data_IF_720230823819
#
_entry.id   IF_720230823819
#
_cell.length_a   1.000
_cell.length_b   1.000
_cell.length_c   1.000
_cell.angle_alpha   90.00
_cell.angle_beta   90.00
_cell.angle_gamma   90.00
#
_symmetry.space_group_name_H-M   'P 1'
#
loop_
_entity.id
_entity.type
_entity.pdbx_description
1 polymer ?
#
# COMPACT_ATOMS: atom_id res chain seq x y z
N UNK A 1 -1.49 9.06 -13.27
CA UNK A 1 -1.79 7.96 -13.05
C UNK A 1 -2.18 7.92 -14.00
N UNK A 2 -1.95 6.83 -14.20
CA UNK A 2 -2.48 6.04 -15.71
C UNK A 2 -4.01 5.37 -15.14
N UNK A 3 -4.61 4.94 -16.46
CA UNK A 3 -6.29 4.16 -16.32
C UNK A 3 -6.20 2.92 -15.84
N UNK A 4 -5.36 2.06 -15.84
CA UNK A 4 -5.60 0.83 -14.98
C UNK A 4 -5.71 0.95 -13.77
N UNK A 5 -4.36 1.81 -12.87
CA UNK A 5 -4.09 2.23 -11.66
C UNK A 5 -5.22 2.90 -11.44
N UNK A 6 -6.06 4.22 -12.10
CA UNK A 6 -7.15 4.59 -11.35
C UNK A 6 -7.90 3.63 -11.14
N UNK A 7 -8.62 2.67 -11.94
CA UNK A 7 -9.55 1.72 -11.92
C UNK A 7 -9.15 0.90 -10.57
N UNK A 8 -8.03 0.33 -10.39
CA UNK A 8 -7.82 -0.62 -9.17
C UNK A 8 -7.49 0.02 -7.65
N UNK A 9 -7.50 1.78 -7.91
CA UNK A 9 -7.67 2.80 -6.91
C UNK A 9 -9.12 3.15 -6.75
N UNK A 10 -10.33 2.96 -7.75
CA UNK A 10 -11.62 2.75 -7.28
C UNK A 10 -12.07 1.51 -6.91
N UNK A 11 -11.66 0.13 -7.02
CA UNK A 11 -11.95 -1.10 -6.56
C UNK A 11 -11.21 -1.09 -5.19
N UNK A 12 -10.40 -0.58 -4.43
CA UNK A 12 -9.73 -0.40 -3.12
C UNK A 12 -10.53 0.32 -2.44
N UNK A 13 -10.65 2.14 -3.04
CA UNK A 13 -11.63 2.90 -2.45
C UNK A 13 -13.16 2.19 -1.69
N UNK A 14 -13.56 1.52 -2.66
CA UNK A 14 -14.70 0.74 -2.65
C UNK A 14 -15.26 -0.22 -1.41
N UNK A 15 -13.80 -1.02 -1.35
CA UNK A 15 -13.91 -2.56 -1.24
C UNK A 15 -12.63 -2.80 -0.38
N UNK A 16 -12.10 -2.24 0.54
CA UNK A 16 -10.65 -2.72 1.04
C UNK A 16 -11.20 -2.57 2.53
N UNK A 17 -11.89 -1.74 2.63
CA UNK A 17 -12.67 -1.80 4.08
C UNK A 17 -14.07 -1.39 4.29
N UNK A 18 -14.96 -2.17 5.24
CA UNK A 18 -16.08 -1.58 4.76
C UNK A 18 -16.91 -0.07 5.28
N UNK A 19 -16.32 0.36 6.11
CA UNK A 19 -16.73 1.53 6.77
C UNK A 19 -15.84 2.43 6.92
N UNK A 20 -14.28 2.68 6.79
CA UNK A 20 -13.63 3.81 7.11
C UNK A 20 -14.11 4.98 7.03
N UNK A 21 -12.96 5.59 8.33
CA UNK A 21 -13.44 7.22 8.67
C UNK A 21 -12.69 7.89 7.56
N UNK A 22 -11.26 8.16 6.80
CA UNK A 22 -11.37 8.57 5.93
C UNK A 22 -10.65 7.28 4.84
N UNK A 23 -10.68 7.92 3.36
CA UNK A 23 -9.85 7.60 2.18
C UNK A 23 -9.34 8.54 1.68
N UNK A 24 -7.86 8.21 1.36
CA UNK A 24 -7.23 9.18 1.11
C UNK A 24 -5.97 8.81 -0.30
N UNK A 25 -6.12 9.26 -1.40
CA UNK A 25 -5.54 9.11 -2.20
C UNK A 25 -4.12 10.04 -2.54
N UNK A 26 -2.94 9.48 -3.42
CA UNK A 26 -1.96 10.31 -3.31
C UNK A 26 -0.85 11.27 -2.19
N UNK A 27 -1.15 10.68 -1.11
CA UNK A 27 -1.20 11.61 0.21
C UNK A 27 0.61 11.22 0.47
N UNK A 28 1.04 12.54 0.90
CA UNK A 28 2.28 12.54 1.24
C UNK A 28 2.36 12.50 2.65
N UNK A 29 2.28 11.51 3.84
CA UNK A 29 1.72 12.40 5.04
C UNK A 29 2.96 11.43 6.14
N UNK A 30 3.69 9.95 5.52
CA UNK A 30 5.11 9.42 5.70
C UNK A 30 6.13 10.31 5.30
N UNK A 31 7.24 9.51 4.88
CA UNK A 31 8.27 10.39 4.38
C UNK A 31 8.41 10.01 3.18
N UNK A 32 7.46 8.99 2.59
CA UNK A 32 7.23 9.17 1.22
C UNK A 32 5.72 9.00 0.93
N UNK A 33 5.41 9.67 -0.71
CA UNK A 33 3.79 9.33 -0.95
C UNK A 33 3.10 7.91 -1.15
N UNK A 34 1.72 7.97 -0.53
CA UNK A 34 1.09 6.83 -0.11
C UNK A 34 -0.30 6.93 -1.11
N UNK A 35 0.09 6.42 -2.34
CA UNK A 35 -0.70 5.92 -3.25
C UNK A 35 -2.55 5.56 -2.60
N UNK A 36 -2.81 4.81 -1.88
CA UNK A 36 -4.40 4.71 -1.15
C UNK A 36 -3.52 4.73 0.45
N UNK A 37 -4.43 5.47 1.14
CA UNK A 37 -4.34 5.38 2.53
C UNK A 37 -6.12 5.27 3.37
N UNK A 38 -5.96 4.45 3.94
CA UNK A 38 -7.47 4.37 4.72
C UNK A 38 -6.86 4.64 6.05
N UNK A 39 -8.18 5.25 6.42
CA UNK A 39 -8.26 5.41 8.31
C UNK A 39 -9.34 4.90 8.78
N UNK A 40 -9.62 3.66 9.45
CA UNK A 40 -10.68 2.82 10.28
C UNK A 40 -11.07 3.69 11.19
N UNK A 41 -12.35 3.78 11.70
CA UNK A 41 -13.02 4.42 13.15
C UNK A 41 -12.02 4.19 14.15
N UNK A 42 -11.89 3.25 14.38
CA UNK A 42 -10.43 2.93 15.45
C UNK A 42 -9.17 3.60 14.88
N UNK A 43 -9.11 4.53 14.29
CA UNK A 43 -7.89 5.10 13.95
C UNK A 43 -6.33 4.15 13.55
N UNK A 44 -6.72 3.07 13.35
CA UNK A 44 -5.52 2.03 12.21
C UNK A 44 -5.68 2.34 11.05
N UNK A 45 -4.43 2.79 10.31
CA UNK A 45 -3.85 3.20 9.55
C UNK A 45 -3.53 2.07 8.22
N UNK A 46 -4.41 1.82 6.86
CA UNK A 46 -4.04 1.14 6.12
C UNK A 46 -3.05 2.03 4.94
N UNK A 47 -2.13 1.67 4.50
CA UNK A 47 -1.80 2.08 3.54
C UNK A 47 -1.68 0.76 2.39
N UNK A 48 -1.69 1.30 0.93
CA UNK A 48 -1.98 0.16 -0.33
C UNK A 48 -0.92 0.75 -1.31
N UNK A 49 0.31 0.48 -1.52
CA UNK A 49 0.95 0.73 -2.97
C UNK A 49 0.63 0.08 -4.01
N UNK A 50 0.50 0.76 -5.07
CA UNK A 50 -0.15 -0.38 -6.37
C UNK A 50 0.67 0.04 -7.08
N UNK A 51 1.16 -1.23 -7.79
CA UNK A 51 2.56 -1.87 -8.62
C UNK A 51 2.08 -2.31 -9.92
N UNK A 52 2.11 -1.54 -10.78
CA UNK A 52 1.63 -2.41 -12.47
C UNK A 52 2.47 -3.04 -13.29
N UNK A 53 3.91 -3.28 -12.91
CA UNK A 53 4.48 -4.09 -13.35
C UNK A 53 5.68 -4.78 -12.29
N UNK A 54 6.43 -5.99 -12.30
CA UNK A 54 6.96 -6.76 -11.59
C UNK A 54 8.60 -5.58 -11.17
N UNK A 55 8.80 -5.02 -12.55
CA UNK A 55 9.76 -3.83 -12.19
C UNK A 55 10.00 -2.59 -11.38
N UNK A 56 8.48 -2.26 -11.60
CA UNK A 56 8.20 -0.91 -10.36
C UNK A 56 8.10 -1.70 -8.51
N UNK A 57 7.41 -2.93 -8.81
CA UNK A 57 7.44 -3.65 -7.35
C UNK A 57 8.83 -3.64 -6.82
N UNK A 58 10.07 -4.29 -7.45
CA UNK A 58 11.68 -3.90 -7.30
C UNK A 58 11.81 -3.40 -6.95
N UNK A 59 11.85 -1.94 -8.19
CA UNK A 59 12.38 -0.75 -7.67
C UNK A 59 12.17 -0.01 -6.34
N UNK A 60 10.56 -0.37 -5.71
CA UNK A 60 10.25 0.13 -4.32
C UNK A 60 10.93 -0.64 -3.39
N UNK A 61 11.86 -1.50 -3.43
CA UNK A 61 13.10 -1.49 -2.57
C UNK A 61 14.54 -0.83 -2.46
N UNK A 62 14.78 -0.15 -3.76
CA UNK A 62 15.30 0.61 -3.39
C UNK A 62 15.41 1.70 -2.53
N UNK A 63 14.20 2.06 -2.32
CA UNK A 63 13.77 3.22 -1.15
C UNK A 63 14.41 2.63 0.26
N UNK A 64 15.40 2.58 0.96
CA UNK A 64 16.01 2.07 1.85
C UNK A 64 15.36 2.38 2.96
N UNK A 65 15.08 3.83 3.38
CA UNK A 65 14.57 4.23 4.75
C UNK A 65 13.37 4.41 4.93
N UNK A 66 12.13 4.35 3.70
CA UNK A 66 10.98 3.38 3.40
C UNK A 66 10.17 1.92 4.33
N UNK A 67 11.51 0.94 3.61
CA UNK A 67 11.23 -0.18 3.98
C UNK A 67 12.09 -0.20 5.60
N UNK A 68 12.78 0.20 5.82
CA UNK A 68 13.52 0.48 7.07
C UNK A 68 11.98 0.74 8.17
N UNK A 69 11.89 1.72 7.69
CA UNK A 69 10.11 2.17 8.93
C UNK A 69 9.42 1.04 8.93
N UNK A 70 9.26 0.28 7.72
CA UNK A 70 8.08 -0.73 7.31
C UNK A 70 8.32 -1.76 8.31
N UNK A 71 9.20 -2.54 8.67
CA UNK A 71 10.38 -3.36 8.88
C UNK A 71 10.70 -3.34 10.66
N UNK A 72 10.95 -2.08 10.73
CA UNK A 72 11.79 -2.34 11.96
C UNK A 72 10.83 -1.33 13.13
N UNK A 73 9.52 -0.82 12.60
CA UNK A 73 8.54 0.14 13.09
C UNK A 73 8.82 1.57 13.18
N UNK A 74 8.76 2.54 14.73
CA UNK A 74 9.24 3.87 14.62
C UNK A 74 10.83 4.12 14.81
N UNK A 75 11.16 4.70 13.78
CA UNK A 75 12.70 5.24 13.94
C UNK A 75 13.26 6.43 14.22
N UNK A 76 14.16 6.71 15.15
CA UNK A 76 14.30 7.88 15.10
C UNK A 76 16.17 8.23 14.94
N UNK A 77 15.77 9.55 13.72
CA UNK A 77 17.19 9.64 13.15
C UNK A 77 17.38 11.39 13.35
N UNK A 78 18.38 11.75 13.97
CA UNK A 78 18.64 13.25 13.48
C UNK A 78 17.66 13.89 14.68
N UNK A 79 16.85 13.30 15.67
CA UNK A 79 15.87 14.05 16.54
C UNK A 79 14.56 13.84 15.70
N UNK A 80 14.35 13.16 14.18
CA UNK A 80 13.08 13.62 13.88
C UNK A 80 13.06 11.94 13.73
N UNK A 81 11.69 11.56 13.67
CA UNK A 81 10.56 10.48 14.42
C UNK A 81 9.84 10.37 13.08
N UNK A 82 10.27 8.69 12.37
CA UNK A 82 9.28 8.54 11.60
C UNK A 82 8.42 7.26 11.84
N UNK A 83 7.02 7.01 11.53
CA UNK A 83 6.26 6.10 11.59
C UNK A 83 5.81 5.71 10.50
N UNK A 84 5.59 4.17 10.82
CA UNK A 84 5.10 3.37 9.84
C UNK A 84 3.48 3.46 9.51
N UNK A 85 2.75 2.97 8.74
CA UNK A 85 1.13 2.61 9.34
C UNK A 85 1.01 1.50 9.95
N UNK A 86 -0.39 1.20 10.08
CA UNK A 86 -0.37 -0.12 11.30
C UNK A 86 -0.42 -1.48 10.15
N UNK A 87 -0.79 -0.70 8.76
CA UNK A 87 -0.73 -2.03 7.96
C UNK A 87 -0.50 -1.59 6.76
N UNK A 88 0.37 -2.38 5.70
CA UNK A 88 1.02 -2.10 4.44
C UNK A 88 0.88 -3.20 3.89
N UNK A 89 0.47 -2.98 2.43
CA UNK A 89 -0.03 -4.02 1.45
C UNK A 89 0.61 -3.17 0.14
N UNK A 90 0.79 -4.45 -1.09
CA UNK A 90 1.08 -4.06 -1.74
C UNK A 90 -0.07 -4.72 -2.61
N UNK A 91 -0.66 -3.86 -3.65
CA UNK A 91 -1.40 -4.44 -4.63
C UNK A 91 -1.45 -4.13 -6.12
N UNK A 92 -1.38 -4.96 -7.15
CA UNK A 92 -1.30 -5.69 -8.43
C UNK A 92 -2.21 -5.99 -9.07
N UNK A 93 -2.35 -6.19 -10.30
CA UNK A 93 -3.04 -7.11 -10.96
C UNK A 93 -2.54 -8.27 -10.62
N UNK A 94 -3.89 -9.74 -11.01
CA UNK A 94 -3.98 -10.82 -10.56
C UNK A 94 -2.60 -11.71 -10.57
N UNK A 95 -1.95 -12.35 -9.98
CA UNK A 95 -0.79 -13.28 -10.24
C UNK A 95 0.43 -12.70 -11.18
N UNK A 96 0.37 -11.14 -10.86
CA UNK A 96 1.93 -10.34 -11.50
C UNK A 96 3.09 -10.68 -10.09
N UNK A 97 2.33 -10.56 -8.98
CA UNK A 97 3.92 -10.42 -7.53
C UNK A 97 3.09 -11.96 -6.93
N UNK A 98 4.13 -12.81 -6.76
CA UNK A 98 3.59 -14.02 -5.67
C UNK A 98 3.85 -13.79 -4.55
N UNK A 99 2.95 -13.92 -3.49
CA UNK A 99 3.12 -13.77 -2.32
C UNK A 99 4.57 -14.09 -1.33
N UNK A 100 5.21 -14.99 -2.09
CA UNK A 100 6.59 -15.50 -1.30
C UNK A 100 7.42 -14.26 -1.70
N UNK A 101 7.30 -13.50 -2.87
CA UNK A 101 8.06 -12.05 -3.48
C UNK A 101 7.84 -11.44 -2.10
N UNK A 102 6.56 -10.85 -1.41
CA UNK A 102 6.20 -10.00 -1.02
C UNK A 102 7.15 -9.66 0.47
N UNK A 103 7.74 -8.77 1.07
CA UNK A 103 8.65 -8.73 2.47
C UNK A 103 7.38 -9.01 3.32
N UNK A 104 7.76 -9.37 4.83
CA UNK A 104 7.16 -10.15 5.84
C UNK A 104 6.10 -9.36 6.47
N UNK A 105 6.44 -7.76 6.40
CA UNK A 105 6.06 -6.60 7.13
C UNK A 105 5.01 -5.89 6.05
N UNK A 106 4.63 -6.76 5.05
CA UNK A 106 3.45 -5.93 4.26
C UNK A 106 2.67 -6.92 3.45
N UNK A 107 1.10 -6.78 3.16
CA UNK A 107 0.38 -7.92 2.84
C UNK A 107 0.48 -8.00 0.59
N UNK A 108 -0.47 -8.69 0.65
CA UNK A 108 -0.73 -8.51 -1.19
C UNK A 108 -2.11 -8.87 -1.29
N UNK A 109 -2.38 -7.64 -2.40
CA UNK A 109 -4.00 -7.77 -2.91
C UNK A 109 -4.10 -8.18 -3.91
N UNK A 110 -4.75 -8.60 -4.77
CA UNK A 110 -4.53 -8.72 -6.35
C UNK A 110 -6.15 -7.81 -6.38
N UNK A 111 -6.10 -7.09 -7.48
CA UNK A 111 -6.94 -6.53 -8.16
C UNK A 111 -7.47 -6.63 -9.22
N UNK A 112 -8.32 -7.15 -9.89
CA UNK A 112 -8.87 -7.69 -10.77
C UNK A 112 -9.92 -7.24 -11.68
N UNK A 113 -9.19 -6.15 -12.24
CA UNK A 113 -10.32 -4.69 -13.10
C UNK A 113 -11.37 -5.53 -14.13
N UNK A 114 -11.30 -6.31 -14.65
CA UNK A 114 -11.72 -6.97 -15.53
C UNK A 114 -13.45 -7.52 -14.89
N UNK A 115 -12.70 -8.53 -13.60
CA UNK A 115 -13.90 -9.13 -12.60
C UNK A 115 -14.49 -7.58 -11.77
N UNK A 116 -13.89 -6.52 -11.46
CA UNK A 116 -14.20 -5.54 -10.83
C UNK A 116 -13.90 -5.78 -9.41
N UNK A 117 -13.33 -6.43 -8.96
CA UNK A 117 -12.97 -7.14 -7.82
C UNK A 117 -11.47 -7.41 -6.75
N UNK A 118 -11.15 -7.09 -5.99
CA UNK A 118 -10.17 -7.86 -4.94
C UNK A 118 -9.96 -8.98 -4.68
N UNK A 119 -9.22 -9.35 -4.43
CA UNK A 119 -9.07 -10.53 -3.06
C UNK A 119 -7.49 -10.32 -2.45
N UNK A 120 -7.66 -10.28 -1.11
CA UNK A 120 -6.76 -10.17 -0.39
C UNK A 120 -5.60 -11.67 -0.17
N UNK A 121 -4.41 -11.68 -0.07
CA UNK A 121 -4.16 -12.66 -0.09
C UNK A 121 -3.50 -13.50 1.02
#
# INVERSE_FOLDING_TARGET
MNYPEQQMLKILNRDLLSNPMYVINNLHIYDWESDFLAITRSLYAYEVEVKMSKQDFFNDFKKDKKHKVLKDGIIKVGGVISYPPNYFYYACPPNMIDVNEVPSYAGLIYVDVSKNRKNVV
#
